data_IF_250281199972
#
_entry.id   IF_250281199972
#
_cell.length_a   1.000
_cell.length_b   1.000
_cell.length_c   1.000
_cell.angle_alpha   90.00
_cell.angle_beta   90.00
_cell.angle_gamma   90.00
#
_symmetry.space_group_name_H-M   'P 1'
#
loop_
_entity.id
_entity.type
_entity.pdbx_description
1 polymer ?
#
# COMPACT_ATOMS: atom_id res chain seq x y z
N UNK A 1 -24.01 -0.44 12.90
CA UNK A 1 -24.26 -0.82 14.19
C UNK A 1 -24.08 -2.40 14.27
N UNK A 2 -23.41 -3.03 15.11
CA UNK A 2 -23.48 -4.51 14.94
C UNK A 2 -24.19 -5.04 16.34
N UNK A 3 -24.80 -6.26 15.84
CA UNK A 3 -25.36 -7.03 17.22
C UNK A 3 -25.38 -7.93 16.82
N UNK A 4 -24.94 -8.74 18.47
CA UNK A 4 -24.60 -10.00 18.51
C UNK A 4 -25.49 -10.58 19.66
N UNK A 5 -26.17 -11.51 19.48
CA UNK A 5 -27.15 -12.46 20.55
C UNK A 5 -26.39 -13.56 21.09
N UNK A 6 -26.42 -14.03 22.52
CA UNK A 6 -25.75 -15.21 22.94
C UNK A 6 -25.76 -14.89 24.66
N UNK A 7 -24.83 -16.06 25.25
CA UNK A 7 -25.45 -16.16 26.98
C UNK A 7 -24.41 -15.04 27.25
N UNK A 8 -25.04 -14.02 28.32
CA UNK A 8 -24.57 -13.19 28.96
C UNK A 8 -23.03 -13.85 29.11
N UNK A 9 -22.80 -14.44 29.96
CA UNK A 9 -21.32 -15.22 30.11
C UNK A 9 -20.32 -14.94 28.90
N UNK A 10 -20.74 -15.30 27.52
CA UNK A 10 -20.34 -15.28 26.32
C UNK A 10 -20.18 -14.13 25.75
N UNK A 11 -20.92 -13.08 25.79
CA UNK A 11 -20.87 -11.72 25.35
C UNK A 11 -19.72 -11.16 25.77
N UNK A 12 -19.69 -11.68 27.30
CA UNK A 12 -19.06 -10.49 28.04
C UNK A 12 -17.41 -11.11 28.07
N UNK A 13 -16.90 -12.07 28.00
CA UNK A 13 -15.79 -12.32 27.61
C UNK A 13 -14.92 -13.01 26.22
N UNK A 14 -16.32 -12.69 25.73
CA UNK A 14 -15.30 -12.54 24.21
C UNK A 14 -15.35 -10.33 23.77
N UNK A 15 -16.06 -10.10 24.83
CA UNK A 15 -16.59 -8.06 24.45
C UNK A 15 -15.07 -7.79 24.16
N UNK A 16 -14.12 -7.60 25.19
CA UNK A 16 -12.78 -7.16 24.91
C UNK A 16 -12.05 -7.40 24.20
N UNK A 17 -11.84 -8.88 23.45
CA UNK A 17 -11.05 -9.01 22.20
C UNK A 17 -11.68 -8.68 21.41
N UNK A 18 -13.18 -8.84 20.81
CA UNK A 18 -13.93 -8.68 19.73
C UNK A 18 -14.10 -6.97 19.21
N UNK A 19 -14.07 -6.07 20.33
CA UNK A 19 -13.79 -4.67 20.55
C UNK A 19 -12.62 -4.22 20.05
N UNK A 20 -11.19 -4.90 20.50
CA UNK A 20 -9.87 -4.60 20.17
C UNK A 20 -9.45 -4.89 18.48
N UNK A 21 -10.24 -5.95 17.53
CA UNK A 21 -10.03 -5.96 16.36
C UNK A 21 -11.19 -5.01 15.55
N UNK A 22 -12.51 -4.82 16.31
CA UNK A 22 -13.01 -3.84 15.67
C UNK A 22 -12.79 -2.44 15.53
N UNK A 23 -12.11 -2.05 16.75
CA UNK A 23 -11.19 -0.50 16.92
C UNK A 23 -10.58 -0.47 16.06
N UNK A 24 -9.23 -1.49 16.21
CA UNK A 24 -8.04 -1.71 15.40
C UNK A 24 -8.36 -1.32 13.82
N UNK A 25 -8.93 -2.37 13.28
CA UNK A 25 -9.40 -2.68 11.97
C UNK A 25 -10.83 -1.67 11.21
N UNK A 26 -11.46 -1.21 12.09
CA UNK A 26 -12.14 0.49 11.77
C UNK A 26 -11.28 1.27 11.47
N UNK A 27 -10.16 1.51 12.42
CA UNK A 27 -9.18 2.48 12.50
C UNK A 27 -8.57 2.68 11.09
N UNK A 28 -8.01 1.37 10.55
CA UNK A 28 -7.21 1.27 9.04
C UNK A 28 -8.00 1.59 8.07
N UNK A 29 -10.13 0.56 8.28
CA UNK A 29 -10.86 1.18 7.46
C UNK A 29 -10.70 2.72 7.01
N UNK A 30 -10.82 3.66 7.93
CA UNK A 30 -11.37 5.01 8.46
C UNK A 30 -10.43 5.84 7.66
N UNK A 31 -9.06 5.41 8.27
CA UNK A 31 -7.51 6.35 7.31
C UNK A 31 -7.86 5.81 6.20
N UNK A 32 -8.04 4.66 5.47
CA UNK A 32 -7.76 4.30 4.30
C UNK A 32 -8.75 5.36 3.32
N UNK A 33 -10.21 5.35 3.92
CA UNK A 33 -10.92 6.15 3.27
C UNK A 33 -10.75 7.64 3.11
N UNK A 34 -10.23 7.97 3.93
CA UNK A 34 -9.75 9.74 4.27
C UNK A 34 -8.85 9.73 2.95
N UNK A 35 -7.64 8.68 2.63
CA UNK A 35 -6.79 8.50 2.06
C UNK A 35 -7.51 8.61 0.18
N UNK A 36 -8.42 7.75 0.13
CA UNK A 36 -9.57 7.33 -1.05
C UNK A 36 -10.19 8.91 -1.35
N UNK A 37 -10.41 9.64 -0.19
CA UNK A 37 -11.70 10.67 -0.88
C UNK A 37 -10.42 11.99 -1.02
N UNK A 38 -9.39 11.84 -0.44
CA UNK A 38 -8.20 12.71 -1.06
C UNK A 38 -7.58 12.14 -2.08
N UNK A 39 -7.56 11.82 -2.67
CA UNK A 39 -7.38 11.25 -4.58
C UNK A 39 -8.52 10.95 -5.20
N UNK A 40 -10.05 11.75 -4.90
CA UNK A 40 -11.08 11.94 -5.67
C UNK A 40 -10.58 12.53 -6.86
N UNK A 41 -10.85 12.46 -8.30
CA UNK A 41 -10.91 13.04 -9.36
C UNK A 41 -9.73 13.12 -9.99
N UNK A 42 -8.32 11.98 -9.65
CA UNK A 42 -7.54 11.49 -9.81
C UNK A 42 -7.49 10.18 -10.45
N UNK A 43 -6.71 9.72 -11.54
CA UNK A 43 -6.63 8.21 -11.60
C UNK A 43 -5.85 7.28 -10.62
N UNK A 44 -5.29 8.05 -9.50
CA UNK A 44 -4.32 7.50 -8.68
C UNK A 44 -4.87 6.40 -7.24
N UNK A 45 -4.83 5.42 -7.23
CA UNK A 45 -5.14 4.77 -6.29
C UNK A 45 -4.23 4.56 -4.93
N UNK A 46 -4.54 4.64 -3.53
CA UNK A 46 -3.69 4.47 -2.19
C UNK A 46 -3.52 2.44 -2.32
N UNK A 47 -2.56 2.61 -1.91
CA UNK A 47 -1.98 0.91 -1.65
C UNK A 47 -1.55 0.79 -0.26
N UNK A 48 -1.32 -0.17 0.47
CA UNK A 48 -0.92 -0.57 1.75
C UNK A 48 0.56 -1.02 1.48
N UNK A 49 0.85 -1.49 2.34
CA UNK A 49 2.06 -1.84 1.86
C UNK A 49 2.11 -3.59 3.23
N UNK A 50 3.70 -4.14 3.28
CA UNK A 50 3.96 -4.89 4.13
C UNK A 50 4.22 -4.57 5.55
N UNK A 51 4.09 -3.20 5.74
CA UNK A 51 4.67 -2.59 7.29
C UNK A 51 3.25 -3.02 8.12
N UNK A 52 3.01 -3.77 8.31
CA UNK A 52 1.45 -4.45 8.77
C UNK A 52 2.11 -5.05 10.49
N UNK A 53 1.11 -4.79 11.72
CA UNK A 53 1.22 -5.69 12.75
C UNK A 53 1.46 -7.30 12.58
N UNK A 54 1.87 -7.50 13.03
CA UNK A 54 2.55 -8.78 13.15
C UNK A 54 1.28 -9.74 13.29
N UNK A 55 1.18 -11.13 12.56
CA UNK A 55 0.29 -11.78 12.84
C UNK A 55 -1.48 -11.29 12.09
N UNK A 56 -1.65 -10.21 11.87
CA UNK A 56 -2.44 -9.30 11.65
C UNK A 56 -3.02 -8.72 10.06
N UNK A 57 -1.61 -9.19 9.28
CA UNK A 57 -1.44 -8.51 8.41
C UNK A 57 -2.84 -8.72 7.32
N UNK A 58 -3.57 -10.35 6.95
CA UNK A 58 -4.65 -10.38 6.56
C UNK A 58 -5.97 -9.79 6.78
N UNK A 59 -6.23 -9.07 8.38
CA UNK A 59 -7.03 -8.31 8.67
C UNK A 59 -6.98 -6.91 8.49
N UNK A 60 -5.48 -6.43 7.85
CA UNK A 60 -4.99 -5.18 8.12
C UNK A 60 -5.56 -5.06 6.74
N UNK A 61 -4.75 -5.58 5.51
CA UNK A 61 -5.04 -5.87 4.17
C UNK A 61 -6.52 -5.52 3.82
N UNK A 62 -7.76 -6.49 4.81
CA UNK A 62 -9.30 -6.31 4.58
C UNK A 62 -9.46 -5.16 4.40
N UNK A 63 -9.01 -4.53 6.18
CA UNK A 63 -9.89 -3.15 6.64
C UNK A 63 -8.88 -2.20 5.38
N UNK A 64 -8.21 -2.24 4.91
CA UNK A 64 -7.94 -1.40 3.70
C UNK A 64 -8.63 -1.24 2.78
N UNK A 65 -8.69 -3.05 2.21
CA UNK A 65 -9.74 -2.81 1.22
C UNK A 65 -11.47 -2.38 1.02
N UNK A 66 -11.44 -2.66 2.72
CA UNK A 66 -13.10 -2.34 3.03
C UNK A 66 -13.19 -0.66 3.00
N UNK A 67 -11.64 -0.14 3.41
CA UNK A 67 -11.64 2.01 3.07
C UNK A 67 -11.62 1.79 1.71
N UNK A 68 -12.12 1.00 0.52
CA UNK A 68 -11.59 1.17 -0.45
C UNK A 68 -10.32 1.84 -1.24
N UNK A 69 -9.14 1.55 -0.80
CA UNK A 69 -7.97 1.57 -1.38
C UNK A 69 -7.41 -0.38 -1.80
N UNK A 70 -6.14 -0.25 -2.16
CA UNK A 70 -6.54 -1.48 -2.87
C UNK A 70 -4.95 -1.94 -2.02
N UNK A 71 -4.58 -3.25 -2.38
CA UNK A 71 -3.59 -4.12 -1.35
C UNK A 71 -2.51 -4.53 -2.29
N UNK A 72 -1.03 -4.00 -1.86
CA UNK A 72 0.33 -3.80 -2.02
C UNK A 72 0.38 -6.06 -2.21
N UNK A 73 1.33 -6.23 -2.63
CA UNK A 73 1.75 -7.65 -2.20
C UNK A 73 1.30 -8.35 -0.84
N UNK A 74 0.76 -9.14 -0.69
CA UNK A 74 0.15 -10.32 0.54
C UNK A 74 1.72 -10.29 0.93
N UNK A 75 2.45 -11.51 0.23
CA UNK A 75 4.22 -11.78 0.76
C UNK A 75 5.26 -11.82 -0.07
N UNK A 76 6.13 -12.70 0.15
CA UNK A 76 6.89 -13.10 -0.98
C UNK A 76 6.64 -13.91 -2.30
N UNK A 77 5.36 -14.24 -1.89
CA UNK A 77 4.55 -15.21 -2.67
C UNK A 77 3.88 -14.74 -4.02
N UNK A 78 3.15 -13.97 -4.11
CA UNK A 78 2.71 -13.20 -4.99
C UNK A 78 2.65 -12.30 -5.81
N UNK A 79 4.15 -11.65 -5.78
CA UNK A 79 4.57 -11.01 -6.43
C UNK A 79 6.09 -10.33 -5.89
N UNK A 80 6.71 -10.27 -6.86
CA UNK A 80 8.68 -9.96 -6.54
C UNK A 80 8.31 -8.21 -6.22
N UNK A 81 9.19 -7.56 -5.27
CA UNK A 81 9.44 -6.05 -4.59
C UNK A 81 11.20 -6.19 -5.08
N UNK A 82 11.55 -6.25 -6.44
CA UNK A 82 13.26 -5.45 -5.99
C UNK A 82 13.11 -4.37 -5.54
N UNK A 83 14.75 -4.26 -4.22
CA UNK A 83 14.65 -3.44 -3.52
C UNK A 83 16.16 -2.72 -3.76
N UNK A 84 16.51 -1.73 -3.15
CA UNK A 84 17.87 -1.59 -3.31
C UNK A 84 18.67 -2.21 -2.74
N UNK A 85 18.88 -3.46 -1.55
CA UNK A 85 20.09 -4.21 -1.34
C UNK A 85 19.67 -5.50 -2.19
N UNK A 86 18.47 -5.88 -3.10
CA UNK A 86 18.75 -6.97 -4.36
C UNK A 86 19.06 -6.17 -5.20
N UNK A 87 19.25 -5.09 -5.58
CA UNK A 87 20.22 -4.37 -6.50
C UNK A 87 21.67 -4.39 -6.28
N UNK A 88 21.88 -4.25 -4.92
CA UNK A 88 23.14 -3.85 -4.35
C UNK A 88 24.08 -5.42 -4.51
N UNK A 89 22.78 -6.46 -4.21
CA UNK A 89 23.30 -7.52 -4.30
C UNK A 89 23.24 -9.09 -5.62
N UNK A 90 22.63 -8.04 -6.49
CA UNK A 90 22.76 -8.57 -8.06
C UNK A 90 23.96 -7.87 -8.47
N UNK A 91 24.45 -7.02 -8.22
CA UNK A 91 25.27 -6.23 -8.70
C UNK A 91 24.90 -5.12 -9.67
N UNK A 92 23.69 -4.66 -10.33
CA UNK A 92 23.24 -3.79 -11.44
C UNK A 92 21.54 -4.22 -11.30
N UNK A 93 20.58 -3.01 -11.45
CA UNK A 93 19.37 -3.33 -11.62
C UNK A 93 19.19 -4.33 -13.10
N UNK A 94 19.67 -4.45 -13.96
CA UNK A 94 19.86 -5.21 -14.96
C UNK A 94 20.07 -7.10 -14.34
N UNK A 95 21.03 -7.25 -13.88
CA UNK A 95 21.42 -8.58 -13.20
C UNK A 95 20.36 -8.62 -12.33
N UNK A 96 19.70 -7.65 -11.51
CA UNK A 96 18.34 -8.18 -10.70
C UNK A 96 16.93 -8.66 -10.90
N UNK A 97 16.53 -7.56 -11.92
CA UNK A 97 15.80 -7.84 -13.35
C UNK A 97 16.21 -9.24 -14.00
N UNK A 98 17.34 -9.13 -14.64
CA UNK A 98 17.29 -10.87 -15.46
C UNK A 98 17.07 -12.14 -14.24
N UNK A 99 17.47 -12.14 -12.90
CA UNK A 99 17.12 -13.32 -12.13
C UNK A 99 15.78 -13.29 -11.88
N UNK A 100 14.58 -12.32 -11.93
CA UNK A 100 13.72 -12.21 -11.72
C UNK A 100 12.64 -12.28 -12.90
N UNK A 101 13.55 -12.94 -13.87
CA UNK A 101 12.63 -13.23 -15.61
C UNK A 101 11.35 -14.29 -15.81
N UNK A 102 11.80 -15.33 -14.18
CA UNK A 102 10.97 -16.74 -14.76
C UNK A 102 10.31 -16.43 -13.34
N UNK A 103 9.81 -15.40 -12.69
CA UNK A 103 9.62 -15.33 -11.23
C UNK A 103 7.87 -16.04 -11.29
N UNK A 104 7.25 -15.88 -12.23
CA UNK A 104 5.71 -16.35 -12.45
C UNK A 104 4.95 -15.55 -12.14
N UNK A 105 5.51 -14.56 -11.35
CA UNK A 105 4.54 -13.75 -10.51
C UNK A 105 4.93 -12.01 -10.91
N UNK A 106 4.08 -11.05 -11.17
CA UNK A 106 4.29 -9.84 -10.91
C UNK A 106 5.80 -9.38 -10.44
N UNK A 107 6.47 -8.56 -11.33
CA UNK A 107 7.38 -7.65 -10.77
C UNK A 107 7.75 -6.61 -10.96
N UNK A 108 8.10 -6.05 -9.70
CA UNK A 108 8.16 -4.39 -9.59
C UNK A 108 9.30 -3.95 -9.03
N UNK A 109 9.72 -3.22 -9.47
CA UNK A 109 11.19 -2.37 -8.72
C UNK A 109 10.93 -1.38 -8.74
N UNK A 110 11.72 -1.19 -7.55
CA UNK A 110 12.12 0.06 -6.62
C UNK A 110 13.34 1.00 -7.13
N UNK A 111 13.21 2.41 -7.85
CA UNK A 111 14.31 2.84 -8.08
C UNK A 111 14.58 4.39 -7.78
N UNK A 112 15.43 4.84 -7.47
CA UNK A 112 15.67 6.17 -6.40
C UNK A 112 16.90 7.22 -7.64
N UNK A 113 17.52 6.67 -8.78
CA UNK A 113 17.61 7.95 -9.39
C UNK A 113 17.11 7.56 -10.59
N UNK A 114 17.55 8.54 -11.81
CA UNK A 114 17.60 8.59 -12.81
C UNK A 114 17.74 7.46 -13.93
N UNK A 115 19.61 7.24 -13.54
CA UNK A 115 20.11 5.94 -13.59
C UNK A 115 19.36 4.45 -14.15
N UNK A 116 19.00 4.51 -12.28
CA UNK A 116 18.22 3.43 -12.05
C UNK A 116 16.80 3.50 -13.04
N UNK A 117 16.09 4.19 -13.28
CA UNK A 117 14.92 3.96 -14.04
C UNK A 117 14.94 3.66 -15.46
N UNK A 118 15.94 4.59 -16.26
CA UNK A 118 16.35 4.16 -17.52
C UNK A 118 17.11 2.71 -17.75
N UNK A 119 18.15 2.43 -16.72
CA UNK A 119 18.47 1.21 -16.85
C UNK A 119 17.40 -0.16 -16.56
N UNK A 120 16.32 0.31 -15.50
CA UNK A 120 15.10 -0.98 -15.56
C UNK A 120 14.50 -0.54 -16.70
N UNK A 121 13.62 0.70 -17.08
CA UNK A 121 13.10 0.68 -18.59
C UNK A 121 13.29 -0.04 -19.88
N UNK A 122 15.04 0.24 -20.20
CA UNK A 122 15.78 -0.82 -21.44
C UNK A 122 15.58 -2.07 -20.42
N UNK A 123 15.59 -2.70 -19.64
CA UNK A 123 15.71 -4.16 -19.40
C UNK A 123 14.26 -4.55 -19.32
N UNK A 124 13.18 -3.55 -19.30
CA UNK A 124 11.65 -4.17 -19.73
C UNK A 124 11.04 -4.61 -18.36
N UNK A 125 11.21 -3.49 -17.34
CA UNK A 125 10.24 -3.46 -16.23
C UNK A 125 9.26 -2.83 -16.92
N UNK A 126 8.15 -3.20 -16.06
CA UNK A 126 6.73 -3.22 -16.39
C UNK A 126 6.11 -2.36 -15.28
N UNK A 127 6.67 -2.15 -14.33
CA UNK A 127 6.14 -1.82 -12.57
C UNK A 127 7.49 -1.80 -12.24
N UNK A 128 7.43 0.18 -11.84
CA UNK A 128 8.12 0.41 -10.94
C UNK A 128 7.60 1.55 -9.89
N UNK A 129 8.14 0.97 -8.83
CA UNK A 129 8.55 1.52 -7.45
C UNK A 129 9.17 2.86 -8.05
N UNK A 130 8.57 4.47 -7.66
CA UNK A 130 9.82 5.69 -7.22
C UNK A 130 9.54 6.19 -5.91
N UNK A 131 10.71 5.82 -5.53
CA UNK A 131 10.68 6.37 -4.19
C UNK A 131 11.42 7.46 -3.24
N UNK A 132 10.68 8.22 -2.79
CA UNK A 132 11.44 9.56 -2.14
C UNK A 132 11.65 10.66 -3.40
N UNK A 133 10.50 11.08 -4.53
CA UNK A 133 10.74 11.71 -4.80
C UNK A 133 10.00 12.89 -4.03
N UNK A 134 10.12 14.06 -4.39
CA UNK A 134 9.28 15.16 -4.04
C UNK A 134 7.98 15.38 -4.96
N UNK A 135 6.94 15.54 -4.81
CA UNK A 135 5.65 15.92 -5.77
C UNK A 135 5.87 16.71 -7.32
N UNK A 136 7.28 17.69 -7.36
CA UNK A 136 7.67 18.20 -8.63
C UNK A 136 8.62 17.14 -9.92
N UNK A 137 9.40 16.16 -8.89
CA UNK A 137 10.06 15.09 -9.21
C UNK A 137 9.33 14.22 -9.54
N UNK A 138 8.52 13.74 -9.10
CA UNK A 138 7.24 12.62 -9.36
C UNK A 138 6.45 13.00 -10.55
N UNK A 139 6.27 14.28 -10.72
CA UNK A 139 5.24 14.62 -11.84
C UNK A 139 6.51 14.21 -13.17
N UNK A 140 7.92 15.16 -13.14
CA UNK A 140 8.53 15.18 -14.05
C UNK A 140 9.34 13.54 -14.44
N UNK A 141 9.01 12.64 -13.57
CA UNK A 141 9.41 11.53 -13.89
C UNK A 141 8.54 10.61 -14.31
N UNK A 142 7.34 10.73 -13.84
CA UNK A 142 6.02 9.93 -14.69
C UNK A 142 5.58 10.44 -15.70
N UNK A 143 5.74 11.68 -16.08
CA UNK A 143 5.97 12.28 -17.65
C UNK A 143 6.63 11.65 -18.85
N UNK A 144 7.71 11.65 -17.91
CA UNK A 144 8.52 11.18 -18.79
C UNK A 144 8.75 9.47 -18.95
N UNK A 145 8.63 8.79 -18.25
CA UNK A 145 8.02 7.61 -18.10
C UNK A 145 7.14 7.17 -19.40
N UNK A 146 6.03 7.71 -19.17
CA UNK A 146 4.56 7.51 -20.19
C UNK A 146 4.83 8.26 -21.53
N UNK A 147 6.18 8.93 -21.77
CA UNK A 147 6.48 9.41 -22.88
C UNK A 147 7.54 8.20 -23.76
N UNK A 148 8.67 7.84 -23.06
CA UNK A 148 9.21 6.56 -23.21
C UNK A 148 8.83 5.51 -23.32
N UNK A 149 7.40 4.69 -22.74
CA UNK A 149 6.88 3.40 -22.76
C UNK A 149 5.83 3.70 -21.94
N UNK A 150 4.78 3.23 -22.82
CA UNK A 150 3.38 3.01 -22.94
C UNK A 150 2.97 1.87 -22.04
N UNK A 151 2.03 1.51 -21.15
CA UNK A 151 1.71 0.35 -20.14
C UNK A 151 2.56 0.18 -19.06
N UNK A 152 3.43 1.23 -18.53
CA UNK A 152 4.12 0.53 -17.30
C UNK A 152 3.26 1.14 -16.32
N UNK A 153 2.72 0.49 -15.20
CA UNK A 153 2.29 0.46 -14.01
C UNK A 153 3.40 1.57 -12.90
N UNK A 154 3.05 2.60 -12.55
CA UNK A 154 4.05 3.65 -11.62
C UNK A 154 3.36 3.75 -10.37
N UNK A 155 4.14 3.32 -9.12
CA UNK A 155 3.97 3.66 -8.02
C UNK A 155 4.64 4.50 -7.45
N UNK A 156 4.35 5.50 -6.85
CA UNK A 156 5.01 6.49 -5.79
C UNK A 156 5.19 6.32 -4.02
N UNK A 157 6.25 6.24 -3.51
CA UNK A 157 6.08 5.36 -2.14
C UNK A 157 7.21 6.71 -1.53
N UNK A 158 7.61 6.06 -0.26
CA UNK A 158 8.33 7.07 0.50
C UNK A 158 7.75 8.54 1.21
N UNK A 159 7.80 9.01 2.24
CA UNK A 159 7.24 9.90 2.99
C UNK A 159 6.26 10.37 2.64
N UNK A 160 5.44 9.76 1.57
CA UNK A 160 3.78 10.35 1.40
C UNK A 160 2.60 10.35 2.59
N UNK A 161 2.28 11.69 3.06
CA UNK A 161 1.39 11.64 3.97
C UNK A 161 -0.07 12.03 3.49
N UNK A 162 -1.14 12.27 4.13
CA UNK A 162 -2.62 12.38 3.99
C UNK A 162 -2.95 13.65 3.20
N UNK A 163 -1.57 14.93 3.53
CA UNK A 163 -1.68 16.16 3.60
C UNK A 163 -0.76 16.34 1.95
N UNK A 164 0.11 15.14 1.82
CA UNK A 164 0.51 15.53 0.25
C UNK A 164 0.50 14.80 -0.60
N UNK A 165 -0.51 13.71 0.01
CA UNK A 165 -0.90 12.92 -0.75
C UNK A 165 -1.69 13.17 -2.44
N UNK A 166 -2.62 14.37 -2.56
CA UNK A 166 -3.00 15.30 -3.13
C UNK A 166 -2.21 15.59 -4.22
N UNK A 167 -1.07 16.64 -4.21
CA UNK A 167 0.16 16.96 -5.00
C UNK A 167 0.96 15.50 -5.47
N UNK A 168 1.11 14.62 -5.14
CA UNK A 168 1.44 13.21 -5.30
C UNK A 168 0.57 12.80 -6.43
N UNK A 169 -0.63 12.57 -6.48
CA UNK A 169 -1.44 11.99 -7.49
C UNK A 169 -1.51 12.76 -8.54
N UNK A 170 -1.71 13.72 -8.34
CA UNK A 170 -1.47 14.77 -9.38
C UNK A 170 -0.54 14.58 -10.57
N UNK A 171 0.23 14.29 -10.30
CA UNK A 171 1.32 13.23 -11.31
C UNK A 171 1.26 12.40 -12.10
N UNK A 172 0.36 12.16 -11.96
CA UNK A 172 -0.08 10.78 -13.05
C UNK A 172 0.05 9.46 -12.53
N UNK A 173 0.61 8.86 -11.36
CA UNK A 173 0.91 7.81 -11.08
C UNK A 173 -0.12 7.29 -10.59
N UNK A 174 -0.14 5.81 -11.13
CA UNK A 174 -1.18 5.13 -10.73
C UNK A 174 -1.26 4.27 -8.93
N UNK A 175 -0.30 4.33 -8.66
CA UNK A 175 -1.01 4.13 -6.77
C UNK A 175 -0.10 5.18 -6.16
N UNK A 176 -0.50 5.52 -4.47
CA UNK A 176 0.44 5.72 -4.01
C UNK A 176 0.64 4.59 -2.95
N UNK A 177 2.26 4.52 -2.43
CA UNK A 177 1.85 3.42 -1.33
C UNK A 177 2.14 3.90 0.13
N UNK A 178 1.69 4.23 0.93
CA UNK A 178 1.72 4.44 2.54
C UNK A 178 2.04 3.22 3.73
N UNK A 179 3.00 3.14 4.27
CA UNK A 179 2.62 1.96 5.61
C UNK A 179 1.87 2.93 6.66
N UNK A 180 1.56 4.00 6.56
CA UNK A 180 1.36 4.74 7.80
C UNK A 180 -0.04 4.31 7.77
N UNK A 181 -1.10 3.70 6.74
CA UNK A 181 -2.58 2.93 6.91
C UNK A 181 -2.81 2.21 7.70
N UNK A 182 -1.71 1.64 7.89
CA UNK A 182 -1.65 0.13 8.55
C UNK A 182 -1.05 0.26 9.88
N UNK A 183 0.38 0.85 9.80
CA UNK A 183 1.37 0.58 11.67
C UNK A 183 0.61 1.53 12.21
N UNK A 184 0.04 2.65 11.65
CA UNK A 184 -0.19 4.24 12.07
C UNK A 184 -1.68 4.36 12.68
N UNK A 185 -2.33 3.81 12.11
CA UNK A 185 -3.96 3.90 11.92
C UNK A 185 -4.16 4.49 13.33
N UNK A 186 -5.29 5.20 13.74
CA UNK A 186 -5.66 5.30 15.06
C UNK A 186 -7.26 4.50 15.21
N UNK A 187 -7.10 3.29 16.57
CA UNK A 187 -8.16 2.97 16.59
C UNK A 187 -9.11 3.84 16.89
N UNK A 188 -10.65 3.40 16.22
CA UNK A 188 -12.35 4.13 16.54
C UNK A 188 -12.19 3.38 17.96
N UNK A 189 -13.30 4.10 19.03
CA UNK A 189 -13.49 3.90 19.75
C UNK A 189 -14.72 3.65 19.89
N UNK A 190 -15.01 2.40 19.89
CA UNK A 190 -16.15 1.30 19.94
C UNK A 190 -16.57 0.91 20.96
N UNK A 191 -17.57 1.02 21.83
CA UNK A 191 -18.43 0.34 22.81
C UNK A 191 -19.02 -0.60 22.93
N UNK A 192 -19.23 -1.24 23.77
CA UNK A 192 -20.61 -2.68 23.83
C UNK A 192 -21.23 -2.31 24.77
N UNK A 193 -23.16 -2.40 24.28
CA UNK A 193 -24.11 -2.59 25.52
C UNK A 193 -24.50 -3.63 25.28
N UNK A 194 -24.73 -4.08 26.47
CA UNK A 194 -25.55 -5.38 27.04
C UNK A 194 -27.17 -4.88 27.22
N UNK A 195 -28.13 -5.58 26.18
CA UNK A 195 -29.65 -5.83 26.77
C UNK A 195 -30.19 -7.12 26.79
N UNK A 196 -30.73 -7.19 27.90
CA UNK A 196 -31.39 -8.81 28.51
C UNK A 196 -32.64 -8.29 27.50
N UNK A 197 -32.93 -9.94 27.28
CA UNK A 197 -34.43 -10.08 25.91
C UNK A 197 -35.01 -10.89 27.55
#
# INVERSE_FOLDING_TARGET
>A
ILRATGTTLSLLTAERTALNFLCHLSGIATVTHEWVQRLEGTNTKVRDTRKTTPGLRRLEKQAVHAGGGTNHRHGLFDAVLIKNNHITAAGSVRAALEKTRNAGVPVEIEVRTREELDEALQNGATHLLLDNLTPAEAREWVTYIRSVKQGVTIELSGGINLQSARAYAESGADFLSSGSITHSAVAVDINFGLTME
#
